data_IF_026779064110
#
_entry.id   IF_026779064110
#
_cell.length_a   1.000
_cell.length_b   1.000
_cell.length_c   1.000
_cell.angle_alpha   90.00
_cell.angle_beta   90.00
_cell.angle_gamma   90.00
#
_symmetry.space_group_name_H-M   'P 1'
#
loop_
_entity.id
_entity.type
_entity.pdbx_description
1 polymer ?
#
# COMPACT_ATOMS: atom_id res chain seq x y z
N UNK A 1 -16.07 -16.16 9.27
CA UNK A 1 -17.02 -16.97 7.75
C UNK A 1 -17.34 -18.48 8.46
N UNK A 2 -19.02 -18.47 7.67
CA UNK A 2 -19.42 -19.71 7.72
C UNK A 2 -18.42 -20.60 6.76
N UNK A 3 -18.15 -22.28 7.57
CA UNK A 3 -17.64 -23.11 6.76
C UNK A 3 -18.17 -24.33 6.47
N UNK A 4 -18.67 -24.70 4.86
CA UNK A 4 -19.43 -25.75 4.41
C UNK A 4 -18.38 -26.93 3.74
N UNK A 5 -18.48 -28.06 3.67
CA UNK A 5 -17.84 -28.94 2.87
C UNK A 5 -19.13 -30.24 2.10
N UNK A 6 -18.44 -30.28 0.91
CA UNK A 6 -19.23 -31.28 0.28
C UNK A 6 -18.84 -32.84 0.45
N UNK A 7 -20.00 -33.21 1.06
CA UNK A 7 -19.83 -34.66 1.69
C UNK A 7 -19.42 -35.94 1.00
N UNK A 8 -20.89 -36.10 0.12
CA UNK A 8 -20.67 -36.62 -1.55
C UNK A 8 -21.80 -35.81 -1.89
N UNK A 9 -22.07 -36.80 -3.80
CA UNK A 9 -22.92 -36.27 -4.44
C UNK A 9 -24.17 -36.62 -3.80
N UNK A 10 -25.02 -37.49 -2.41
CA UNK A 10 -26.03 -37.72 -2.19
C UNK A 10 -26.51 -36.76 -0.56
N UNK A 11 -25.30 -36.39 -0.29
CA UNK A 11 -25.92 -35.95 1.38
C UNK A 11 -25.26 -34.18 1.06
N UNK A 12 -24.54 -33.98 -0.50
CA UNK A 12 -24.55 -31.92 -0.65
C UNK A 12 -23.27 -31.70 0.39
N UNK A 13 -24.02 -30.63 0.94
CA UNK A 13 -22.84 -29.43 1.87
C UNK A 13 -23.13 -29.76 2.96
N UNK A 14 -22.54 -29.66 3.98
CA UNK A 14 -22.26 -30.25 5.57
C UNK A 14 -21.97 -28.81 5.89
N UNK A 15 -22.83 -28.46 6.81
CA UNK A 15 -22.12 -27.04 7.73
C UNK A 15 -20.74 -27.87 9.12
N UNK A 16 -19.55 -27.26 8.39
CA UNK A 16 -18.58 -27.34 9.17
C UNK A 16 -18.62 -26.37 10.29
N UNK A 17 -18.82 -25.80 10.71
CA UNK A 17 -18.68 -24.30 11.37
C UNK A 17 -18.49 -23.11 10.89
N UNK A 18 -18.10 -22.41 11.71
CA UNK A 18 -17.29 -20.97 11.60
C UNK A 18 -16.05 -20.97 11.43
N UNK A 19 -14.95 -20.37 10.99
CA UNK A 19 -14.08 -19.51 11.30
C UNK A 19 -13.51 -18.56 11.40
N UNK A 20 -12.28 -17.93 12.25
CA UNK A 20 -12.32 -16.05 11.96
C UNK A 20 -10.56 -16.38 11.99
N UNK A 21 -10.54 -16.13 10.84
CA UNK A 21 -8.87 -15.39 10.44
C UNK A 21 -8.34 -14.36 11.17
N UNK A 22 -7.39 -14.24 11.41
CA UNK A 22 -6.64 -13.56 12.50
C UNK A 22 -5.16 -13.01 11.98
N UNK A 23 -4.65 -12.21 11.90
CA UNK A 23 -3.57 -11.70 12.16
C UNK A 23 -2.81 -10.63 12.33
N UNK A 24 -1.79 -10.67 13.30
CA UNK A 24 -0.66 -9.79 14.32
C UNK A 24 0.48 -9.63 13.49
N UNK A 25 0.75 -8.21 13.62
CA UNK A 25 2.20 -7.48 13.28
C UNK A 25 2.70 -6.56 14.16
N UNK A 26 4.27 -6.84 14.21
CA UNK A 26 4.97 -6.04 15.65
C UNK A 26 5.94 -5.74 14.14
N UNK A 27 6.35 -4.71 14.71
CA UNK A 27 7.74 -4.31 13.58
C UNK A 27 8.46 -3.03 14.43
N UNK A 28 9.63 -2.77 14.11
CA UNK A 28 10.84 -1.74 14.53
C UNK A 28 11.13 -1.26 13.34
N UNK A 29 11.16 -0.09 13.16
CA UNK A 29 11.80 1.03 11.80
C UNK A 29 12.94 1.94 12.78
N UNK A 30 14.13 2.01 11.15
CA UNK A 30 14.91 2.94 11.61
C UNK A 30 15.19 3.71 10.81
N UNK A 31 15.60 4.76 10.57
CA UNK A 31 15.70 5.74 9.33
C UNK A 31 16.78 7.18 10.57
N UNK A 32 17.69 7.05 9.18
CA UNK A 32 19.00 7.96 9.34
C UNK A 32 19.20 8.73 8.14
N UNK A 33 19.33 9.96 8.30
CA UNK A 33 20.35 11.06 7.25
C UNK A 33 21.88 10.92 7.45
N UNK A 34 22.55 10.49 6.42
CA UNK A 34 23.70 9.91 6.22
C UNK A 34 24.38 11.60 5.68
N UNK A 35 23.21 12.23 5.10
CA UNK A 35 24.33 13.74 4.82
C UNK A 35 22.62 14.61 4.49
N UNK A 36 22.91 15.95 3.96
CA UNK A 36 21.80 16.43 3.81
C UNK A 36 20.85 15.89 2.70
N UNK A 37 21.79 15.33 1.54
CA UNK A 37 20.86 14.74 0.18
C UNK A 37 20.44 13.66 0.36
N UNK A 38 21.35 12.98 1.42
CA UNK A 38 20.98 11.14 1.60
C UNK A 38 20.33 10.63 3.01
N UNK A 39 19.22 9.72 2.67
CA UNK A 39 18.36 9.19 3.60
C UNK A 39 18.43 7.93 3.37
N UNK A 40 18.49 7.03 4.91
CA UNK A 40 18.32 5.39 4.57
C UNK A 40 17.05 5.21 5.34
N UNK A 41 16.60 3.71 5.06
CA UNK A 41 15.53 3.63 6.11
C UNK A 41 15.51 2.10 6.22
N UNK A 42 14.98 1.33 7.29
CA UNK A 42 14.94 0.10 7.13
C UNK A 42 13.87 -0.30 8.27
N UNK A 43 12.52 -1.27 7.60
CA UNK A 43 11.95 -1.56 8.87
C UNK A 43 11.87 -3.31 8.69
N UNK A 44 11.80 -3.84 10.22
CA UNK A 44 12.15 -5.04 10.74
C UNK A 44 10.11 -5.20 11.06
N UNK A 45 9.32 -6.67 10.40
CA UNK A 45 8.48 -7.18 10.64
C UNK A 45 8.23 -8.15 11.50
N UNK A 46 7.64 -8.57 12.33
CA UNK A 46 7.37 -10.18 12.75
C UNK A 46 5.90 -9.95 12.25
N UNK A 47 5.13 -11.25 11.59
CA UNK A 47 3.79 -11.40 11.16
C UNK A 47 3.33 -12.52 11.65
N UNK A 48 2.56 -12.84 12.30
CA UNK A 48 2.00 -13.90 12.43
C UNK A 48 0.37 -13.54 12.08
N UNK A 49 0.38 -14.87 11.01
CA UNK A 49 -0.89 -15.09 10.51
C UNK A 49 -2.26 -16.63 10.87
N UNK A 50 -3.18 -16.74 11.36
CA UNK A 50 -3.61 -17.86 11.71
C UNK A 50 -4.99 -17.75 11.08
N UNK A 51 -4.80 -18.72 9.81
CA UNK A 51 -6.01 -19.08 8.82
C UNK A 51 -7.42 -19.75 9.39
N UNK A 52 -7.34 -20.50 10.76
CA UNK A 52 -8.16 -21.28 11.19
C UNK A 52 -7.61 -22.63 11.20
N UNK A 53 -8.39 -23.27 11.49
CA UNK A 53 -8.67 -24.67 11.12
C UNK A 53 -9.65 -25.14 9.84
N UNK A 54 -8.79 -26.12 8.81
CA UNK A 54 -9.26 -26.67 8.00
C UNK A 54 -10.00 -28.22 7.99
N UNK A 55 -11.19 -28.21 7.53
CA UNK A 55 -11.36 -29.78 7.27
C UNK A 55 -10.76 -30.22 6.02
N UNK A 56 -9.85 -31.14 6.35
CA UNK A 56 -8.68 -32.07 4.89
C UNK A 56 -9.66 -33.54 4.92
N UNK A 57 -10.20 -34.32 5.97
CA UNK A 57 -11.06 -35.20 5.47
C UNK A 57 -12.29 -35.10 6.25
N UNK A 58 -13.10 -36.71 5.77
CA UNK A 58 -14.08 -36.80 6.14
C UNK A 58 -14.02 -38.41 6.66
N UNK A 59 -13.88 -38.67 7.66
CA UNK A 59 -13.88 -40.03 8.46
C UNK A 59 -14.89 -40.42 8.01
N UNK A 60 -15.04 -41.82 7.66
CA UNK A 60 -16.24 -43.39 7.90
C UNK A 60 -17.62 -43.17 8.25
N UNK A 61 -17.15 -42.66 9.98
CA UNK A 61 -17.61 -42.14 11.18
C UNK A 61 -18.28 -40.92 11.00
N UNK A 62 -18.25 -40.32 10.09
CA UNK A 62 -18.82 -38.32 10.00
C UNK A 62 -18.13 -37.60 11.00
N UNK A 63 -16.59 -37.74 10.98
CA UNK A 63 -16.10 -37.00 12.20
C UNK A 63 -15.23 -36.20 11.36
N UNK A 64 -15.10 -34.78 11.59
CA UNK A 64 -13.74 -34.04 10.32
C UNK A 64 -12.87 -34.30 11.37
N UNK A 65 -11.70 -34.60 10.36
CA UNK A 65 -10.26 -33.83 10.57
C UNK A 65 -10.08 -33.26 10.32
N UNK A 66 -9.94 -31.94 10.93
CA UNK A 66 -9.14 -30.73 10.93
C UNK A 66 -7.90 -30.70 11.05
N UNK A 67 -7.16 -29.63 10.17
CA UNK A 67 -5.87 -29.42 10.59
C UNK A 67 -5.79 -27.78 10.35
N UNK A 68 -4.90 -27.04 11.42
CA UNK A 68 -4.97 -25.25 11.79
C UNK A 68 -3.47 -25.38 10.72
N UNK A 69 -3.58 -23.35 10.25
CA UNK A 69 -3.30 -23.36 9.14
C UNK A 69 -2.48 -21.46 9.73
N UNK A 70 -1.14 -21.60 10.41
CA UNK A 70 -0.69 -21.03 11.00
C UNK A 70 0.61 -20.31 10.20
N UNK A 71 1.15 -19.63 10.02
CA UNK A 71 2.17 -18.89 9.14
C UNK A 71 3.15 -17.81 10.50
N UNK A 72 3.97 -17.80 10.18
CA UNK A 72 4.89 -17.10 10.97
C UNK A 72 6.38 -16.18 10.02
N UNK A 73 6.04 -15.20 9.61
CA UNK A 73 7.35 -14.53 8.80
C UNK A 73 7.56 -13.53 9.47
N UNK A 74 8.86 -13.24 9.13
CA UNK A 74 9.79 -12.24 9.49
C UNK A 74 10.31 -11.88 7.98
N UNK A 75 10.03 -10.20 8.26
CA UNK A 75 9.75 -8.96 6.79
C UNK A 75 10.54 -8.24 6.97
N UNK A 76 11.15 -8.00 6.31
CA UNK A 76 11.91 -6.62 6.35
C UNK A 76 12.10 -5.92 5.15
N UNK A 77 11.85 -4.27 5.11
CA UNK A 77 11.95 -3.23 3.80
C UNK A 77 12.97 -2.64 4.03
N UNK A 78 13.05 -2.30 2.91
CA UNK A 78 14.40 -1.02 2.98
C UNK A 78 14.19 0.38 2.23
N UNK A 79 14.49 1.32 2.87
CA UNK A 79 14.20 2.30 1.30
C UNK A 79 15.77 3.65 1.54
N UNK A 80 15.86 3.99 0.46
CA UNK A 80 16.43 5.17 0.02
C UNK A 80 16.18 6.19 0.03
N UNK A 81 16.08 7.86 -0.17
CA UNK A 81 15.55 8.69 -0.16
C UNK A 81 16.74 9.53 -0.49
N UNK A 82 17.08 10.64 -1.77
CA UNK A 82 18.11 11.03 -2.54
C UNK A 82 17.33 12.66 -2.98
N UNK A 83 17.87 13.56 -2.04
CA UNK A 83 17.96 14.82 -2.88
C UNK A 83 18.50 15.40 -3.31
N UNK A 84 18.61 15.72 -5.08
CA UNK A 84 19.79 16.08 -5.95
C UNK A 84 20.18 17.71 -5.68
N UNK A 85 20.98 18.01 -5.92
CA UNK A 85 22.09 19.56 -5.67
C UNK A 85 20.90 20.54 -7.22
N UNK A 86 20.25 19.68 -8.10
CA UNK A 86 19.31 20.09 -8.97
C UNK A 86 17.84 20.13 -8.58
N UNK A 87 17.41 21.85 -8.33
CA UNK A 87 16.43 22.18 -7.63
C UNK A 87 15.79 21.32 -6.28
N UNK A 88 14.41 20.99 -6.56
CA UNK A 88 13.45 20.27 -5.94
C UNK A 88 13.55 18.67 -6.61
N UNK A 89 14.29 18.38 -7.44
CA UNK A 89 14.33 17.19 -7.40
C UNK A 89 15.13 16.05 -6.71
N UNK A 90 14.01 14.78 -6.71
CA UNK A 90 14.14 13.76 -5.46
C UNK A 90 13.96 13.07 -5.90
N UNK A 91 14.85 11.97 -5.57
CA UNK A 91 14.43 10.30 -5.86
C UNK A 91 14.69 9.83 -4.55
N UNK A 92 13.44 8.32 -4.96
CA UNK A 92 13.23 7.19 -3.76
C UNK A 92 13.03 5.99 -4.49
N UNK A 93 13.64 5.10 -3.50
CA UNK A 93 13.36 3.69 -3.95
C UNK A 93 13.29 2.77 -2.47
N UNK A 94 12.25 2.08 -2.36
CA UNK A 94 11.84 0.78 -1.76
C UNK A 94 12.08 -0.27 -2.31
N UNK A 95 12.40 -1.59 -1.50
CA UNK A 95 12.02 -2.96 -1.40
C UNK A 95 11.49 -3.07 -0.12
N UNK A 96 9.92 -3.77 -0.37
CA UNK A 96 8.84 -3.80 0.42
C UNK A 96 8.88 -5.87 0.61
N UNK A 97 8.51 -6.37 1.75
CA UNK A 97 8.11 -7.53 2.09
C UNK A 97 9.18 -8.61 1.55
N UNK A 98 11.22 -8.31 2.05
CA UNK A 98 12.04 -8.99 1.65
C UNK A 98 11.65 -9.96 2.71
N UNK A 99 11.47 -11.02 2.57
CA UNK A 99 11.65 -12.54 3.50
C UNK A 99 11.68 -13.70 3.05
N UNK A 100 12.25 -15.21 3.80
CA UNK A 100 12.58 -15.92 2.93
C UNK A 100 11.32 -16.43 3.47
N UNK A 101 10.63 -17.28 1.92
CA UNK A 101 9.26 -18.85 1.97
C UNK A 101 8.41 -18.65 3.42
N UNK A 102 7.30 -18.61 3.38
CA UNK A 102 6.34 -18.83 4.53
C UNK A 102 6.07 -20.27 4.33
N UNK A 103 5.91 -21.25 5.36
CA UNK A 103 5.54 -22.43 5.27
C UNK A 103 4.17 -22.30 5.81
N UNK A 104 3.03 -22.70 4.89
CA UNK A 104 1.43 -23.06 4.99
C UNK A 104 1.41 -24.78 5.00
N UNK A 105 1.32 -25.03 6.55
CA UNK A 105 1.82 -26.75 6.37
C UNK A 105 3.19 -27.41 5.31
N UNK A 106 2.71 -28.02 4.33
CA UNK A 106 3.71 -28.84 3.42
C UNK A 106 3.77 -27.82 2.32
N UNK A 107 3.63 -26.69 1.92
CA UNK A 107 3.87 -25.50 1.20
C UNK A 107 4.55 -24.13 1.12
N UNK A 108 5.37 -23.79 0.55
CA UNK A 108 6.17 -22.72 0.79
C UNK A 108 5.43 -21.50 0.11
N UNK A 109 5.17 -20.56 0.58
CA UNK A 109 4.49 -19.27 -0.18
C UNK A 109 5.35 -17.88 -0.01
N UNK A 110 5.62 -17.88 -1.24
CA UNK A 110 6.28 -16.35 -1.22
C UNK A 110 5.61 -15.26 -0.89
N UNK A 111 5.92 -14.33 -0.04
CA UNK A 111 5.15 -12.87 0.17
C UNK A 111 5.30 -11.69 -0.84
N UNK A 112 4.44 -11.23 -1.26
CA UNK A 112 4.31 -10.38 -2.12
C UNK A 112 5.39 -9.43 -2.09
N UNK A 113 7.12 -9.79 -2.80
CA UNK A 113 8.04 -8.82 -3.06
C UNK A 113 8.02 -7.80 -3.73
N UNK A 114 7.65 -6.24 -3.39
CA UNK A 114 7.77 -5.50 -4.25
C UNK A 114 8.68 -4.40 -4.55
N UNK A 115 8.79 -3.85 -5.00
CA UNK A 115 10.56 -2.84 -5.86
C UNK A 115 9.71 -1.47 -6.04
N UNK A 116 9.79 -0.94 -5.89
CA UNK A 116 9.31 0.74 -5.88
C UNK A 116 10.62 1.66 -6.46
N UNK A 117 10.60 2.20 -7.07
CA UNK A 117 11.22 3.50 -7.28
C UNK A 117 10.48 5.18 -8.11
N UNK A 118 11.01 5.93 -7.50
CA UNK A 118 10.18 7.28 -7.92
C UNK A 118 10.87 8.46 -7.83
N UNK A 119 10.86 9.41 -8.79
CA UNK A 119 11.26 10.54 -9.18
C UNK A 119 10.06 11.84 -8.68
N UNK A 120 10.41 12.66 -8.29
CA UNK A 120 9.72 14.11 -8.04
C UNK A 120 10.18 15.09 -8.03
N UNK A 121 9.30 16.09 -8.70
CA UNK A 121 10.13 17.66 -8.54
C UNK A 121 9.01 18.48 -8.75
N UNK A 122 8.91 19.56 -8.13
CA UNK A 122 8.26 21.21 -8.63
C UNK A 122 8.58 21.61 -9.57
N UNK A 123 7.80 21.55 -10.73
CA UNK A 123 8.24 22.11 -12.26
C UNK A 123 8.34 23.47 -11.94
N UNK A 124 7.44 24.18 -10.99
CA UNK A 124 7.66 25.57 -10.90
C UNK A 124 9.07 26.31 -10.51
N UNK A 125 9.77 25.29 -9.86
CA UNK A 125 11.52 25.89 -9.79
C UNK A 125 11.99 26.32 -11.15
N UNK A 126 11.64 25.99 -12.00
CA UNK A 126 12.07 25.78 -13.95
C UNK A 126 11.42 27.36 -14.12
N UNK A 127 10.61 27.50 -13.69
CA UNK A 127 9.92 28.87 -14.19
C UNK A 127 9.84 30.11 -13.29
N UNK A 128 10.04 30.84 -13.80
CA UNK A 128 9.98 32.49 -12.82
C UNK A 128 8.66 32.87 -12.49
N UNK A 129 7.86 32.14 -11.77
CA UNK A 129 6.91 32.17 -11.26
C UNK A 129 6.87 32.97 -9.47
N UNK A 130 5.36 33.24 -8.88
CA UNK A 130 5.84 33.28 -7.61
C UNK A 130 5.54 31.88 -6.52
N UNK A 131 6.90 31.15 -6.64
CA UNK A 131 6.63 29.91 -5.73
C UNK A 131 6.23 30.14 -4.61
N UNK A 132 5.68 31.19 -4.17
CA UNK A 132 4.91 31.26 -2.52
C UNK A 132 3.52 30.70 -2.72
N UNK A 133 2.90 31.12 -4.15
CA UNK A 133 1.79 30.94 -4.42
C UNK A 133 1.52 30.12 -5.20
N UNK A 134 2.15 29.48 -5.90
CA UNK A 134 2.00 28.26 -7.04
C UNK A 134 3.40 27.50 -6.86
N UNK A 135 2.64 26.17 -6.61
CA UNK A 135 3.45 24.37 -6.82
C UNK A 135 2.70 23.71 -7.78
N UNK A 136 3.80 23.34 -8.71
CA UNK A 136 3.24 21.98 -9.48
C UNK A 136 4.59 21.10 -9.19
N UNK A 137 4.03 20.31 -8.14
CA UNK A 137 4.81 18.87 -8.19
C UNK A 137 4.31 17.73 -9.12
N UNK A 138 5.20 16.92 -9.79
CA UNK A 138 5.48 15.74 -10.44
C UNK A 138 6.03 14.94 -10.27
N UNK A 139 5.24 13.34 -9.83
CA UNK A 139 6.32 12.73 -9.63
C UNK A 139 5.88 11.52 -10.96
N UNK A 140 7.22 10.70 -11.10
CA UNK A 140 6.76 9.27 -11.63
C UNK A 140 7.28 8.07 -10.55
N UNK A 141 6.54 7.24 -10.78
CA UNK A 141 7.00 6.14 -10.03
C UNK A 141 6.72 4.46 -10.85
N UNK A 142 8.13 3.79 -10.97
CA UNK A 142 8.03 2.65 -11.04
C UNK A 142 7.24 1.70 -10.22
N UNK A 143 6.81 0.84 -10.30
CA UNK A 143 6.34 -0.24 -9.21
C UNK A 143 6.22 -1.22 -9.95
N UNK A 144 7.16 -2.37 -9.59
CA UNK A 144 7.40 -3.94 -9.86
C UNK A 144 6.81 -4.93 -8.38
N UNK A 145 5.92 -5.14 -8.24
CA UNK A 145 5.34 -7.08 -7.83
C UNK A 145 5.95 -7.69 -8.27
N UNK A 146 6.05 -8.69 -7.13
CA UNK A 146 6.99 -9.99 -7.61
C UNK A 146 6.10 -10.70 -8.78
N UNK A 147 4.66 -10.75 -8.50
CA UNK A 147 3.16 -11.85 -8.87
C UNK A 147 2.65 -10.59 -9.90
N UNK A 148 3.26 -10.08 -10.37
CA UNK A 148 2.47 -8.90 -11.22
C UNK A 148 3.43 -7.87 -11.91
N UNK A 149 2.63 -7.66 -13.26
CA UNK A 149 3.46 -7.04 -13.93
C UNK A 149 3.68 -5.26 -13.61
N UNK A 150 5.31 -5.01 -14.41
CA UNK A 150 5.71 -3.76 -13.53
C UNK A 150 4.51 -2.77 -14.11
N UNK A 151 4.18 -1.59 -13.08
CA UNK A 151 3.27 -0.22 -13.43
C UNK A 151 4.04 0.58 -13.63
N UNK A 152 3.88 1.56 -14.16
CA UNK A 152 3.95 3.05 -14.29
C UNK A 152 2.91 3.74 -13.85
N UNK A 153 3.19 4.69 -12.69
CA UNK A 153 2.17 6.01 -11.90
C UNK A 153 2.82 7.54 -11.89
N UNK A 154 1.71 7.88 -12.85
CA UNK A 154 2.45 9.70 -13.19
C UNK A 154 1.49 9.95 -12.23
N UNK A 155 1.71 10.97 -11.70
CA UNK A 155 1.13 11.90 -10.83
C UNK A 155 0.98 13.52 -11.00
N UNK A 156 0.78 14.54 -10.92
CA UNK A 156 0.62 15.59 -10.65
C UNK A 156 0.20 16.67 -9.18
N UNK A 157 0.44 17.17 -8.73
CA UNK A 157 -0.37 18.25 -7.96
C UNK A 157 0.12 19.74 -7.79
N UNK A 158 -1.06 20.41 -8.43
CA UNK A 158 -0.91 21.60 -8.20
C UNK A 158 -1.41 22.01 -7.09
N UNK A 159 -1.17 23.40 -6.58
CA UNK A 159 -1.08 23.89 -5.09
C UNK A 159 -0.77 25.45 -5.26
N UNK A 160 -2.04 25.64 -4.89
CA UNK A 160 -2.65 28.02 -4.95
C UNK A 160 -2.70 28.17 -3.61
N UNK A 161 -1.61 29.39 -3.53
CA UNK A 161 -1.64 29.77 -2.03
C UNK A 161 -1.68 29.09 -1.20
N UNK A 162 -1.05 27.90 -1.02
CA UNK A 162 -0.66 26.94 -0.22
C UNK A 162 -2.19 26.43 0.58
N UNK A 163 -3.58 26.86 -0.08
CA UNK A 163 -4.76 26.37 0.67
C UNK A 163 -5.51 25.42 -0.76
N UNK A 164 -5.64 25.81 -1.63
CA UNK A 164 -5.93 25.18 -2.87
C UNK A 164 -5.48 23.84 -3.04
N UNK A 165 -5.70 22.44 -3.32
CA UNK A 165 -4.59 21.80 -4.26
C UNK A 165 -5.66 20.79 -4.82
N UNK A 166 -5.39 20.64 -6.51
CA UNK A 166 -5.78 19.85 -7.01
C UNK A 166 -4.90 18.48 -7.75
N UNK A 167 -4.85 17.72 -7.82
CA UNK A 167 -4.38 16.42 -7.88
C UNK A 167 -4.81 15.39 -9.30
N UNK A 168 -4.01 15.11 -10.05
CA UNK A 168 -4.69 14.37 -11.27
C UNK A 168 -2.92 12.77 -11.10
N UNK A 169 -3.91 11.79 -11.15
CA UNK A 169 -2.57 10.28 -11.68
C UNK A 169 -3.32 9.65 -12.34
N UNK A 170 -2.57 9.00 -12.94
CA UNK A 170 -2.60 7.48 -13.87
C UNK A 170 -1.56 6.24 -13.56
N UNK A 171 -2.18 5.45 -13.66
CA UNK A 171 -1.31 4.45 -13.76
C UNK A 171 -1.44 3.38 -14.97
N UNK A 172 -0.75 3.21 -15.43
CA UNK A 172 -0.26 1.80 -16.80
C UNK A 172 1.27 0.99 -16.70
N UNK A 173 1.01 -0.12 -17.39
CA UNK A 173 -0.38 -0.78 -17.33
C UNK A 173 -1.09 -1.28 -16.39
N UNK A 174 -2.58 -1.21 -16.15
CA UNK A 174 -3.03 -1.34 -15.50
C UNK A 174 -5.04 -1.82 -16.06
N UNK A 175 -4.99 -3.44 -15.44
CA UNK A 175 -6.62 -3.53 -15.62
C UNK A 175 -7.50 -3.47 -14.87
N UNK A 176 -7.45 -2.91 -13.66
CA UNK A 176 -7.99 -2.40 -12.75
C UNK A 176 -7.94 -0.98 -12.45
N UNK A 177 -6.97 -0.12 -12.42
CA UNK A 177 -6.78 0.98 -11.96
C UNK A 177 -6.81 1.63 -13.33
N UNK A 178 -7.47 2.83 -13.42
CA UNK A 178 -7.05 4.25 -14.56
C UNK A 178 -6.53 5.29 -13.73
N UNK A 179 -7.67 6.38 -13.98
CA UNK A 179 -6.79 7.39 -13.89
C UNK A 179 -8.03 7.59 -12.46
N UNK A 180 -6.92 8.61 -11.48
CA UNK A 180 -7.49 9.24 -9.95
C UNK A 180 -7.40 10.65 -10.40
N UNK A 181 -8.66 11.59 -9.76
CA UNK A 181 -8.69 12.63 -9.73
C UNK A 181 -8.81 13.51 -7.96
N UNK A 182 -8.47 14.31 -7.60
CA UNK A 182 -8.34 14.93 -6.60
C UNK A 182 -8.69 16.22 -6.08
N UNK A 183 -9.09 17.02 -4.99
CA UNK A 183 -9.30 18.19 -4.23
C UNK A 183 -8.90 18.32 -3.01
N UNK A 184 -8.29 19.01 -2.61
CA UNK A 184 -8.08 19.37 -1.41
C UNK A 184 -8.21 20.94 -1.03
N UNK A 185 -8.56 21.32 0.38
CA UNK A 185 -8.45 22.25 1.05
C UNK A 185 -7.77 22.04 1.96
N UNK A 186 -6.48 23.44 2.48
CA UNK A 186 -5.46 23.36 3.39
C UNK A 186 -6.13 24.86 3.97
N UNK A 187 -6.37 25.03 5.65
CA UNK A 187 -6.30 26.35 6.25
C UNK A 187 -5.58 25.61 7.52
N UNK A 188 -4.92 27.19 7.50
CA UNK A 188 -3.81 27.74 8.39
C UNK A 188 -4.88 27.61 9.71
N UNK A 189 -4.66 27.26 10.79
CA UNK A 189 -5.28 27.81 12.39
C UNK A 189 -3.93 28.50 12.89
N UNK A 190 -4.33 28.92 14.28
CA UNK A 190 -3.70 29.87 14.76
C UNK A 190 -2.17 29.20 15.27
N UNK A 191 -0.95 29.72 15.48
CA UNK A 191 0.11 28.88 15.23
C UNK A 191 0.55 28.05 14.08
N UNK A 192 1.49 26.71 15.02
CA UNK A 192 1.71 25.71 13.89
C UNK A 192 0.43 24.63 13.69
N UNK A 193 -0.91 24.87 13.62
CA UNK A 193 -1.85 24.20 14.20
C UNK A 193 -2.47 24.53 12.23
N UNK A 194 -2.85 23.12 11.40
CA UNK A 194 -3.44 23.37 10.12
C UNK A 194 -4.11 22.37 10.07
N UNK A 195 -5.47 22.10 9.28
CA UNK A 195 -6.30 21.45 9.12
C UNK A 195 -6.80 21.37 7.65
N UNK A 196 -7.16 20.33 7.46
CA UNK A 196 -7.51 19.77 5.49
C UNK A 196 -8.56 19.42 5.62
N UNK A 197 -9.00 19.27 4.25
CA UNK A 197 -10.09 18.52 3.73
C UNK A 197 -9.59 18.17 2.57
N UNK A 198 -9.69 16.57 2.22
CA UNK A 198 -9.46 16.24 0.99
C UNK A 198 -10.69 15.45 0.63
N UNK A 199 -10.86 15.43 -0.97
CA UNK A 199 -11.29 14.84 -2.26
C UNK A 199 -10.98 13.90 -2.81
N UNK A 200 -11.08 12.56 -3.48
CA UNK A 200 -10.44 11.99 -4.21
C UNK A 200 -11.52 10.69 -5.04
N UNK A 201 -11.81 10.90 -6.29
CA UNK A 201 -12.06 9.94 -7.30
C UNK A 201 -10.98 9.12 -7.61
N UNK A 202 -11.19 7.82 -7.47
CA UNK A 202 -10.30 6.78 -8.45
C UNK A 202 -11.32 5.87 -9.34
N UNK A 203 -10.87 5.81 -10.73
CA UNK A 203 -11.29 4.77 -11.35
C UNK A 203 -11.35 3.26 -11.46
N UNK A 204 -11.75 2.33 -11.22
CA UNK A 204 -11.42 1.06 -11.23
C UNK A 204 -11.96 0.23 -11.80
N UNK A 205 -12.25 1.02 -13.71
CA UNK A 205 -12.69 -0.38 -14.81
C UNK A 205 -13.81 -0.72 -14.04
N UNK A 206 -14.00 -2.13 -14.52
CA UNK A 206 -15.14 -2.91 -14.03
C UNK A 206 -15.17 -2.96 -12.15
N UNK A 207 -14.79 -2.55 -11.41
CA UNK A 207 -15.06 -2.86 -10.24
C UNK A 207 -15.98 -1.34 -9.37
N UNK A 208 -16.16 -0.24 -10.71
CA UNK A 208 -16.70 1.26 -10.82
C UNK A 208 -15.74 2.14 -10.07
N UNK A 209 -15.54 3.02 -9.73
CA UNK A 209 -15.67 3.96 -9.03
C UNK A 209 -15.38 4.39 -7.02
N UNK A 210 -14.20 4.43 -7.20
CA UNK A 210 -14.05 4.60 -5.58
C UNK A 210 -13.90 6.10 -4.97
N UNK A 211 -14.72 6.54 -4.21
CA UNK A 211 -14.62 7.83 -3.71
C UNK A 211 -14.45 8.00 -2.24
N UNK A 212 -13.42 9.08 -1.59
CA UNK A 212 -12.88 8.79 -0.59
C UNK A 212 -12.90 10.40 0.15
N UNK A 213 -12.90 10.62 1.26
CA UNK A 213 -13.12 11.90 1.76
C UNK A 213 -12.35 11.61 2.83
N UNK A 214 -11.27 12.19 3.38
CA UNK A 214 -10.69 12.97 4.33
C UNK A 214 -10.47 13.89 4.91
N UNK A 215 -10.16 13.87 6.40
CA UNK A 215 -9.75 15.13 7.14
C UNK A 215 -8.53 15.26 7.89
N UNK A 216 -7.54 16.28 8.05
CA UNK A 216 -6.54 16.09 8.84
C UNK A 216 -6.63 17.41 9.52
N UNK A 217 -5.82 16.99 11.00
CA UNK A 217 -6.01 17.97 11.99
C UNK A 217 -4.60 18.21 12.47
N UNK A 218 -3.61 18.82 12.62
CA UNK A 218 -2.53 19.08 12.88
C UNK A 218 -2.32 19.72 14.12
N UNK A 219 -1.73 19.20 14.88
CA UNK A 219 -1.98 20.26 16.76
C UNK A 219 -0.50 20.53 16.70
#
# INVERSE_FOLDING_TARGET
LQRTIRADNERGYLDAGTFSPTAFSFGISYAKSLSDQFSVGANMKFVTQDLGAGVVELTERNTFVEQSYKADATVVDFGVFYRTSFESLKFAMTVRNFSPDVKFDSRDHELPLTFKMGVSMDVMDLMDVDKTKHSLLVNVDANRPRDYNEQIQVGAQYTFLNVFVLRGGYVFPSDEEGYSLGFGVKGSMRGKHFISADYSYSDFGIFSSVNRISFRLSI
#
